data_IF_279136804797
#
_entry.id   IF_279136804797
#
_cell.length_a   1.000
_cell.length_b   1.000
_cell.length_c   1.000
_cell.angle_alpha   90.00
_cell.angle_beta   90.00
_cell.angle_gamma   90.00
#
_symmetry.space_group_name_H-M   'P 1'
#
loop_
_entity.id
_entity.type
_entity.pdbx_description
1 polymer ?
#
# COMPACT_ATOMS: atom_id res chain seq x y z
N UNK A 1 -13.31 41.45 -8.60
CA UNK A 1 -13.57 40.47 -7.72
C UNK A 1 -12.69 39.36 -7.99
N UNK A 2 -11.67 39.20 -7.74
CA UNK A 2 -10.74 37.78 -7.76
C UNK A 2 -10.97 36.63 -7.17
N UNK A 3 -11.38 35.97 -7.49
CA UNK A 3 -12.21 34.32 -7.39
C UNK A 3 -10.71 33.65 -7.30
N UNK A 4 -10.28 33.93 -5.93
CA UNK A 4 -8.97 33.02 -5.93
C UNK A 4 -9.47 31.71 -6.00
N UNK A 5 -9.19 31.07 -6.99
CA UNK A 5 -9.37 29.40 -7.17
C UNK A 5 -8.44 28.69 -6.32
N UNK A 6 -8.75 28.28 -4.79
CA UNK A 6 -7.47 27.91 -4.26
C UNK A 6 -8.01 26.30 -4.51
N UNK A 7 -7.36 25.89 -5.76
CA UNK A 7 -6.51 24.64 -5.73
C UNK A 7 -7.14 23.91 -4.57
N UNK A 8 -8.40 23.11 -4.02
CA UNK A 8 -8.36 22.24 -3.11
C UNK A 8 -7.17 21.06 -2.67
N UNK A 9 -6.31 21.45 -1.76
CA UNK A 9 -5.38 20.24 -1.04
C UNK A 9 -6.40 19.18 -0.93
N UNK A 10 -5.22 18.49 -1.59
CA UNK A 10 -5.40 16.97 -1.79
C UNK A 10 -6.29 16.42 -0.83
N UNK A 11 -7.56 16.14 -1.01
CA UNK A 11 -8.71 15.04 -0.43
C UNK A 11 -7.91 13.64 -0.02
N UNK A 12 -7.08 13.50 0.42
CA UNK A 12 -6.84 12.17 0.44
C UNK A 12 -7.70 11.27 1.03
N UNK A 13 -8.89 10.61 0.52
CA UNK A 13 -9.88 10.08 0.62
C UNK A 13 -9.35 8.84 1.71
N UNK A 14 -9.56 8.86 3.36
CA UNK A 14 -9.18 7.48 3.65
C UNK A 14 -9.61 6.87 2.79
N UNK A 15 -8.30 5.22 2.55
CA UNK A 15 -9.10 4.27 2.02
C UNK A 15 -9.97 3.22 2.69
N UNK A 16 -11.11 2.94 2.23
CA UNK A 16 -12.07 2.64 2.90
C UNK A 16 -11.37 0.88 3.59
N UNK A 17 -10.24 0.30 2.56
CA UNK A 17 -10.05 -0.95 2.67
C UNK A 17 -8.69 -0.95 3.71
N UNK A 18 -8.72 -0.06 4.62
CA UNK A 18 -7.28 -0.76 5.43
C UNK A 18 -7.22 -1.91 6.06
N UNK A 19 -6.44 -2.31 5.72
CA UNK A 19 -6.12 -3.89 6.50
C UNK A 19 -4.42 -3.83 7.10
N UNK A 20 -4.10 -4.83 8.23
CA UNK A 20 -3.43 -4.99 8.62
C UNK A 20 -1.68 -5.57 7.90
N UNK A 21 -0.46 -5.25 8.03
CA UNK A 21 0.47 -5.53 7.13
C UNK A 21 0.68 -7.06 7.25
N UNK A 22 0.21 -7.66 8.26
CA UNK A 22 -0.01 -9.01 8.50
C UNK A 22 -0.88 -9.75 7.68
N UNK A 23 -2.06 -9.16 7.73
CA UNK A 23 -3.24 -9.66 6.81
C UNK A 23 -2.99 -9.41 5.18
N UNK A 24 -2.33 -8.68 5.04
CA UNK A 24 -1.96 -8.36 3.49
C UNK A 24 -0.74 -8.94 2.90
N UNK A 25 0.04 -9.29 4.21
CA UNK A 25 1.03 -10.71 3.81
C UNK A 25 0.46 -11.86 3.16
N UNK A 26 -0.63 -12.28 4.33
CA UNK A 26 -1.10 -13.86 3.95
C UNK A 26 -1.60 -13.74 2.71
N UNK A 27 -2.97 -12.59 2.59
CA UNK A 27 -3.46 -11.77 1.14
C UNK A 27 -2.53 -12.11 -0.16
N UNK A 28 -1.67 -11.75 -0.01
CA UNK A 28 -0.46 -11.82 -1.10
C UNK A 28 -0.04 -13.28 -1.16
N UNK A 29 0.13 -13.47 -0.35
CA UNK A 29 0.61 -15.39 -0.42
C UNK A 29 -0.51 -16.40 -1.42
N UNK A 30 -1.96 -15.71 -1.01
CA UNK A 30 -2.89 -16.51 -2.26
C UNK A 30 -2.64 -16.18 -3.42
N UNK A 31 -2.10 -15.28 -3.87
CA UNK A 31 -1.85 -14.98 -5.18
C UNK A 31 -0.52 -15.46 -5.92
N UNK A 32 0.08 -16.71 -5.27
CA UNK A 32 0.90 -17.59 -5.83
C UNK A 32 2.16 -17.06 -5.41
N UNK A 33 2.42 -15.55 -5.38
CA UNK A 33 3.50 -14.75 -5.03
C UNK A 33 3.67 -13.99 -3.64
N UNK A 34 4.66 -14.73 -2.68
CA UNK A 34 4.08 -14.26 -1.31
C UNK A 34 5.46 -13.16 -1.01
N UNK A 35 4.72 -12.33 -0.24
CA UNK A 35 5.64 -11.07 0.08
C UNK A 35 5.76 -10.76 1.47
N UNK A 36 6.40 -10.09 2.15
CA UNK A 36 7.17 -9.98 3.54
C UNK A 36 6.45 -9.32 3.62
N UNK A 37 6.20 -8.93 5.51
CA UNK A 37 5.81 -7.65 5.60
C UNK A 37 7.08 -6.65 5.82
N UNK A 38 8.32 -7.12 5.77
CA UNK A 38 9.06 -5.55 4.89
C UNK A 38 9.33 -5.15 3.54
N UNK A 39 8.69 -6.25 3.02
CA UNK A 39 8.58 -5.72 1.79
C UNK A 39 7.63 -4.48 1.42
N UNK A 40 6.09 -5.32 2.21
CA UNK A 40 5.21 -4.39 2.11
C UNK A 40 5.40 -2.97 2.84
N UNK A 41 6.35 -2.44 3.67
CA UNK A 41 6.42 -1.54 4.45
C UNK A 41 7.50 -0.90 3.53
N UNK A 42 8.73 -1.55 2.70
CA UNK A 42 9.02 -1.02 1.52
C UNK A 42 8.19 -0.39 0.13
N UNK A 43 7.50 -0.73 0.08
CA UNK A 43 6.70 -0.32 -1.17
C UNK A 43 6.14 0.91 -0.57
N UNK A 44 5.42 0.60 0.94
CA UNK A 44 4.56 1.57 1.28
C UNK A 44 5.44 3.36 1.18
N UNK A 45 6.93 2.91 1.78
CA UNK A 45 7.74 4.14 1.95
C UNK A 45 7.92 4.57 0.58
N UNK A 46 8.33 3.82 -0.62
CA UNK A 46 8.37 3.84 -2.12
C UNK A 46 7.62 4.54 -2.62
N UNK A 47 6.48 4.20 -2.45
CA UNK A 47 5.81 5.06 -3.16
C UNK A 47 4.74 6.07 -2.33
N UNK A 48 5.14 6.40 -0.66
CA UNK A 48 4.28 7.03 0.24
C UNK A 48 2.70 7.07 0.12
N UNK A 49 2.40 5.44 0.78
CA UNK A 49 1.48 5.12 0.66
C UNK A 49 0.21 5.50 2.06
N UNK A 50 -0.47 5.48 2.42
CA UNK A 50 -1.24 6.12 3.41
C UNK A 50 -1.27 4.62 4.12
N UNK A 51 -0.90 4.82 5.67
CA UNK A 51 -0.88 4.27 6.77
C UNK A 51 -1.75 4.92 7.62
N UNK A 52 -2.34 3.94 8.35
CA UNK A 52 -2.79 4.40 9.84
C UNK A 52 -2.49 3.53 10.73
N UNK A 53 -2.15 4.16 12.18
CA UNK A 53 -1.50 3.21 12.96
C UNK A 53 -2.51 3.07 14.03
N UNK A 54 -2.97 1.81 14.22
CA UNK A 54 -4.21 1.75 15.04
C UNK A 54 -4.00 0.65 16.91
N UNK A 55 -4.84 1.06 17.37
CA UNK A 55 -4.64 0.31 18.72
C UNK A 55 -3.36 0.71 19.50
N UNK A 56 -3.62 -0.10 20.93
CA UNK A 56 -2.69 0.21 22.12
C UNK A 56 -1.38 -0.24 21.58
N UNK A 57 -0.86 -1.21 20.26
CA UNK A 57 0.29 -1.65 20.02
C UNK A 57 0.83 -0.93 19.08
N UNK A 58 0.11 0.50 18.29
CA UNK A 58 0.65 1.53 17.09
C UNK A 58 0.68 0.32 15.95
N UNK A 59 -0.07 -0.83 15.89
CA UNK A 59 0.27 -1.97 14.67
C UNK A 59 -0.56 -0.89 13.32
N UNK A 60 0.62 -1.28 12.07
CA UNK A 60 0.22 -0.44 11.16
C UNK A 60 -0.80 -1.08 9.85
N UNK A 61 -1.72 -0.16 9.26
CA UNK A 61 -2.71 -0.63 8.36
C UNK A 61 -2.22 0.36 6.95
N UNK A 62 -2.65 -0.28 6.18
CA UNK A 62 -2.50 0.28 4.66
C UNK A 62 -3.75 -0.49 3.64
N UNK A 63 -3.86 0.59 2.66
CA UNK A 63 -5.09 0.38 1.38
C UNK A 63 -4.85 -1.12 0.77
N UNK A 64 -5.08 -2.28 1.21
CA UNK A 64 -4.90 -3.21 0.29
C UNK A 64 -4.95 -3.64 -1.51
N UNK A 65 -5.78 -2.47 -1.73
CA UNK A 65 -5.98 -2.09 -3.09
C UNK A 65 -4.07 -1.20 -3.66
N UNK A 66 -4.09 0.00 -2.49
CA UNK A 66 -2.92 0.62 -3.12
C UNK A 66 -1.73 -1.01 -2.96
N UNK A 67 -1.40 -1.93 -1.83
CA UNK A 67 -0.69 -2.74 -1.71
C UNK A 67 -0.61 -3.94 -3.19
N UNK A 68 -1.80 -4.06 -3.37
CA UNK A 68 -2.40 -4.90 -4.58
C UNK A 68 -1.49 -4.31 -6.04
N UNK A 69 -1.51 -2.65 -6.17
CA UNK A 69 -0.92 -2.34 -7.24
C UNK A 69 0.61 -2.55 -6.91
N UNK A 70 1.12 -2.05 -5.64
CA UNK A 70 2.53 -2.35 -5.84
C UNK A 70 3.33 -3.63 -6.17
N UNK A 71 2.28 -4.52 -5.57
CA UNK A 71 2.34 -6.18 -5.36
C UNK A 71 2.48 -6.55 -7.05
N UNK A 72 1.33 -6.32 -7.64
CA UNK A 72 1.78 -6.54 -9.66
C UNK A 72 2.61 -5.75 -10.18
N UNK A 73 3.57 -5.11 -9.80
CA UNK A 73 4.24 -3.92 -10.49
C UNK A 73 5.73 -5.21 -9.82
N UNK A 74 5.61 -5.46 -8.85
CA UNK A 74 6.91 -5.99 -8.22
C UNK A 74 6.82 -7.43 -8.66
N UNK A 75 6.05 -7.99 -8.55
CA UNK A 75 5.98 -9.71 -9.82
C UNK A 75 5.81 -9.28 -11.22
N UNK A 76 5.69 -8.45 -11.94
CA UNK A 76 6.01 -8.00 -13.38
C UNK A 76 7.45 -7.56 -13.20
N UNK A 77 8.17 -7.19 -12.36
CA UNK A 77 9.45 -6.72 -12.00
C UNK A 77 10.59 -7.53 -11.70
N UNK A 78 9.66 -8.88 -11.37
CA UNK A 78 10.85 -9.85 -10.87
C UNK A 78 10.51 -10.80 -12.21
N UNK A 79 9.22 -11.40 -12.44
CA UNK A 79 9.20 -11.77 -14.03
C UNK A 79 10.55 -11.50 -15.14
N UNK A 80 10.25 -10.07 -15.45
CA UNK A 80 11.83 -9.30 -16.25
C UNK A 80 12.79 -10.00 -15.97
N UNK A 81 13.31 -9.97 -14.76
CA UNK A 81 14.28 -10.23 -14.13
C UNK A 81 15.19 -11.81 -14.32
N UNK A 82 13.83 -12.63 -14.72
CA UNK A 82 14.57 -14.17 -14.93
C UNK A 82 13.88 -14.63 -13.20
N UNK A 83 13.91 -13.94 -12.56
CA UNK A 83 14.18 -14.68 -11.16
C UNK A 83 12.40 -15.51 -10.50
N UNK A 84 11.99 -16.55 -10.61
CA UNK A 84 10.76 -17.51 -9.77
C UNK A 84 11.74 -17.69 -8.59
#
# INVERSE_FOLDING_TARGET
MAIEHLAPEHHRTVPADLESLEDLAALLAETGHPASVREIRRWIESRELYTERRGPKRKIYASNTEILEAHRDWVHSRARRGVF
#
